data_IF_092265262109
#
_entry.id   IF_092265262109
#
_cell.length_a   1.000
_cell.length_b   1.000
_cell.length_c   1.000
_cell.angle_alpha   90.00
_cell.angle_beta   90.00
_cell.angle_gamma   90.00
#
_symmetry.space_group_name_H-M   'P 1'
#
loop_
_entity.id
_entity.type
_entity.pdbx_description
1 polymer ?
#
# COMPACT_ATOMS: atom_id res chain seq x y z
N UNK A 1 -10.83 -25.50 33.48
CA UNK A 1 -9.49 -26.21 32.66
C UNK A 1 -9.56 -24.28 31.82
N UNK A 2 -8.65 -23.63 32.49
CA UNK A 2 -8.09 -22.11 31.90
C UNK A 2 -7.83 -22.12 30.37
N UNK A 3 -8.28 -21.63 29.43
CA UNK A 3 -7.67 -21.32 28.34
C UNK A 3 -6.35 -20.37 27.97
N UNK A 4 -4.99 -20.79 28.15
CA UNK A 4 -3.99 -19.78 27.74
C UNK A 4 -4.31 -19.28 27.12
N UNK A 5 -4.21 -17.36 27.04
CA UNK A 5 -4.54 -16.73 25.81
C UNK A 5 -3.82 -17.04 25.03
N UNK A 6 -2.12 -17.55 24.84
CA UNK A 6 -1.42 -17.30 23.79
C UNK A 6 -2.07 -18.98 22.89
N UNK A 7 -2.86 -19.80 23.00
CA UNK A 7 -3.02 -20.42 22.42
C UNK A 7 -4.42 -20.44 21.00
N UNK A 8 -5.32 -19.70 21.23
CA UNK A 8 -6.17 -18.93 20.38
C UNK A 8 -5.00 -17.79 19.39
N UNK A 9 -5.27 -17.47 18.33
CA UNK A 9 -4.74 -16.42 17.33
C UNK A 9 -5.93 -15.19 17.74
N UNK A 10 -5.63 -13.68 16.91
CA UNK A 10 -6.47 -13.15 17.27
C UNK A 10 -7.55 -13.52 16.13
N UNK A 11 -7.75 -14.29 15.85
CA UNK A 11 -8.86 -14.74 14.44
C UNK A 11 -9.85 -15.68 16.08
N UNK A 12 -10.92 -15.88 15.45
CA UNK A 12 -12.09 -16.84 15.96
C UNK A 12 -11.78 -18.13 15.18
N UNK A 13 -13.25 -18.89 15.33
CA UNK A 13 -13.49 -20.11 14.49
C UNK A 13 -13.77 -20.10 13.55
N UNK A 14 -13.82 -18.86 12.83
CA UNK A 14 -14.80 -18.20 11.53
C UNK A 14 -13.46 -17.33 10.85
N UNK A 15 -12.26 -17.25 11.53
CA UNK A 15 -11.19 -16.39 10.83
C UNK A 15 -11.32 -15.00 11.23
N UNK A 16 -12.50 -14.50 12.01
CA UNK A 16 -12.23 -13.20 12.03
C UNK A 16 -11.75 -12.75 12.84
N UNK A 17 -10.90 -11.49 12.37
CA UNK A 17 -10.29 -10.52 13.66
C UNK A 17 -10.64 -9.91 14.42
N UNK A 18 -11.24 -9.85 15.74
CA UNK A 18 -11.52 -9.22 16.61
C UNK A 18 -10.87 -8.33 17.67
N UNK A 19 -9.70 -7.94 16.74
CA UNK A 19 -8.70 -6.89 17.30
C UNK A 19 -9.20 -5.78 16.94
N UNK A 20 -9.25 -4.43 17.87
CA UNK A 20 -9.35 -3.23 18.15
C UNK A 20 -8.60 -2.45 17.05
N UNK A 21 -9.44 -1.54 16.44
CA UNK A 21 -8.73 -1.00 14.74
C UNK A 21 -8.84 0.55 15.81
N UNK A 22 -8.17 1.61 15.81
CA UNK A 22 -7.97 2.82 15.65
C UNK A 22 -8.26 3.61 15.08
N UNK A 23 -9.49 4.21 14.66
CA UNK A 23 -10.10 5.09 13.57
C UNK A 23 -9.09 6.10 13.62
N UNK A 24 -9.06 6.76 12.69
CA UNK A 24 -8.03 8.25 12.34
C UNK A 24 -9.02 9.90 13.37
N UNK A 25 -9.64 9.47 13.92
CA UNK A 25 -10.44 10.24 14.88
C UNK A 25 -10.24 9.81 16.03
N UNK A 26 -9.54 9.16 16.12
CA UNK A 26 -8.93 8.32 17.81
C UNK A 26 -9.59 7.94 18.07
N UNK A 27 -10.99 7.52 18.18
CA UNK A 27 -12.81 6.26 18.67
C UNK A 27 -11.57 4.84 18.39
N UNK A 28 -11.56 4.01 19.25
CA UNK A 28 -11.36 2.43 19.13
C UNK A 28 -12.42 1.89 18.98
N UNK A 29 -12.13 0.69 18.18
CA UNK A 29 -13.39 -0.04 17.52
C UNK A 29 -13.36 -1.44 17.38
N UNK A 30 -14.10 -2.63 17.41
CA UNK A 30 -13.20 -4.09 17.07
C UNK A 30 -13.72 -3.96 15.62
N UNK A 31 -12.43 -4.68 14.98
CA UNK A 31 -12.52 -4.45 13.36
C UNK A 31 -13.56 -5.15 13.05
N UNK A 32 -13.94 -6.38 12.95
CA UNK A 32 -15.43 -7.34 12.69
C UNK A 32 -17.02 -6.14 12.54
N UNK A 33 -16.58 -5.41 13.59
CA UNK A 33 -17.88 -4.26 13.65
C UNK A 33 -17.67 -3.00 12.61
N UNK A 34 -16.14 -2.70 12.50
CA UNK A 34 -16.33 -1.70 11.31
C UNK A 34 -16.43 -2.67 9.80
N UNK A 35 -15.91 -3.42 9.81
CA UNK A 35 -15.68 -4.42 7.92
C UNK A 35 -17.14 -5.03 8.03
N UNK A 36 -17.58 -6.07 8.69
CA UNK A 36 -19.56 -5.90 8.83
C UNK A 36 -20.44 -5.33 8.73
N UNK A 37 -20.15 -3.76 9.32
CA UNK A 37 -21.04 -2.73 9.61
C UNK A 37 -20.92 -1.91 8.60
N UNK A 38 -20.46 -2.16 7.65
CA UNK A 38 -20.21 -0.52 6.70
C UNK A 38 -19.93 0.54 6.88
N UNK A 39 -19.59 0.99 8.07
CA UNK A 39 -19.18 2.45 8.44
C UNK A 39 -18.50 3.08 7.70
N UNK A 40 -19.18 4.19 7.48
CA UNK A 40 -19.04 5.48 6.27
C UNK A 40 -18.38 6.43 7.17
N UNK A 41 -19.14 6.57 8.72
CA UNK A 41 -18.77 7.75 9.71
C UNK A 41 -18.90 7.21 10.81
N UNK A 42 -17.66 7.43 11.97
CA UNK A 42 -17.44 7.16 13.08
C UNK A 42 -18.98 7.00 14.08
N UNK A 43 -19.44 5.92 15.16
CA UNK A 43 -20.33 5.63 15.38
C UNK A 43 -20.29 6.55 16.74
N UNK A 44 -19.84 6.87 17.20
CA UNK A 44 -19.50 7.80 18.04
C UNK A 44 -19.01 9.32 18.08
N UNK A 45 -18.30 9.47 16.71
CA UNK A 45 -18.63 11.00 17.02
C UNK A 45 -18.71 11.97 15.34
N UNK A 46 -19.54 10.87 14.48
CA UNK A 46 -19.75 10.89 13.14
C UNK A 46 -19.13 11.31 11.81
N UNK A 47 -17.74 11.80 12.91
CA UNK A 47 -16.21 11.70 11.90
C UNK A 47 -16.52 11.10 10.40
N UNK A 48 -16.07 11.31 9.29
CA UNK A 48 -16.02 10.61 7.83
C UNK A 48 -14.87 9.96 7.84
N UNK A 49 -15.33 8.94 7.28
CA UNK A 49 -14.11 7.14 7.84
C UNK A 49 -13.56 7.19 5.84
N UNK A 50 -13.96 8.54 5.10
CA UNK A 50 -14.13 8.38 3.84
C UNK A 50 -12.41 9.32 3.16
N UNK A 51 -11.60 8.71 2.47
CA UNK A 51 -10.58 9.23 2.18
C UNK A 51 -11.10 10.31 1.07
N UNK A 52 -10.72 11.54 1.25
CA UNK A 52 -11.24 13.17 0.46
C UNK A 52 -11.11 13.00 -1.13
N UNK A 53 -10.19 12.01 -2.09
CA UNK A 53 -9.92 12.15 -3.11
C UNK A 53 -10.58 10.93 -4.10
N UNK A 54 -10.70 9.90 -3.27
CA UNK A 54 -10.72 8.00 -4.01
C UNK A 54 -12.29 8.08 -3.54
N UNK A 55 -12.48 8.43 -1.96
CA UNK A 55 -13.87 8.30 -1.42
C UNK A 55 -13.84 6.60 -0.51
N UNK A 56 -13.01 5.79 -0.97
CA UNK A 56 -12.95 4.49 -0.06
C UNK A 56 -13.11 4.86 0.92
N UNK A 57 -13.28 3.95 2.01
CA UNK A 57 -13.36 3.89 3.55
C UNK A 57 -12.35 3.54 3.99
N UNK A 58 -11.71 4.58 5.20
CA UNK A 58 -10.79 4.50 5.86
C UNK A 58 -10.87 2.90 6.78
N UNK A 59 -9.32 2.19 6.60
CA UNK A 59 -9.78 1.04 7.49
C UNK A 59 -9.37 1.45 8.85
N UNK A 60 -8.71 1.94 9.60
CA UNK A 60 -8.07 2.59 11.04
C UNK A 60 -7.03 1.50 10.85
N UNK A 61 -6.16 1.48 12.29
CA UNK A 61 -4.62 1.29 12.66
C UNK A 61 -5.38 -0.05 13.47
N UNK A 62 -5.42 -1.62 13.09
CA UNK A 62 -5.19 -2.64 13.78
C UNK A 62 -4.12 -2.68 14.99
N UNK A 63 -4.85 -2.71 15.70
CA UNK A 63 -4.03 -3.09 17.32
C UNK A 63 -3.37 -4.10 17.43
N UNK A 64 -1.87 -3.68 17.52
CA UNK A 64 -1.00 -5.04 17.27
C UNK A 64 -1.56 -6.11 18.47
N UNK A 65 -1.25 -7.70 18.43
CA UNK A 65 -1.47 -8.59 19.32
C UNK A 65 -0.75 -8.47 20.14
N UNK A 66 0.81 -8.53 19.95
CA UNK A 66 2.04 -9.06 20.89
C UNK A 66 1.91 -7.85 21.72
N UNK A 67 1.93 -7.54 23.01
CA UNK A 67 2.24 -6.58 24.03
C UNK A 67 3.31 -5.87 23.71
N UNK A 68 4.73 -6.23 23.10
CA UNK A 68 5.48 -5.93 23.01
C UNK A 68 5.65 -4.88 21.75
N UNK A 69 4.88 -4.84 20.90
CA UNK A 69 4.59 -4.13 19.34
C UNK A 69 3.17 -3.32 19.86
N UNK A 70 2.71 -3.16 21.01
CA UNK A 70 2.21 -2.45 21.20
C UNK A 70 2.61 -0.62 21.43
N UNK A 71 4.16 -0.66 21.92
CA UNK A 71 4.52 0.72 21.12
C UNK A 71 4.65 1.31 19.81
N UNK A 72 4.43 0.30 18.58
CA UNK A 72 3.98 0.69 17.48
C UNK A 72 3.03 1.52 17.09
N UNK A 73 1.90 1.51 17.78
CA UNK A 73 1.02 2.80 17.87
C UNK A 73 1.35 4.17 18.04
N UNK A 74 0.87 5.47 17.39
CA UNK A 74 1.92 6.38 17.40
C UNK A 74 0.84 6.72 18.45
N UNK A 75 1.19 7.24 19.74
CA UNK A 75 0.36 8.17 20.47
C UNK A 75 -0.42 9.42 20.07
N UNK A 76 -0.25 9.53 19.18
CA UNK A 76 -1.23 10.81 18.84
C UNK A 76 -2.57 10.13 17.74
N UNK A 77 -2.16 8.96 17.74
CA UNK A 77 -3.82 8.41 16.96
C UNK A 77 -4.86 8.43 18.54
N UNK A 78 -4.06 8.65 19.52
CA UNK A 78 -5.17 9.18 20.99
C UNK A 78 -6.26 10.31 20.46
N UNK A 79 -5.19 11.38 20.06
CA UNK A 79 -5.69 12.79 19.97
C UNK A 79 -6.49 12.91 18.12
N UNK A 80 -6.35 12.34 17.14
CA UNK A 80 -7.17 12.15 16.24
C UNK A 80 -6.40 12.91 15.30
N UNK A 81 -6.31 12.26 14.02
CA UNK A 81 -5.29 12.87 12.94
C UNK A 81 -6.05 12.76 11.59
N UNK A 82 -5.25 13.80 10.70
CA UNK A 82 -5.92 13.83 9.16
C UNK A 82 -6.13 12.40 7.91
N UNK A 83 -7.27 12.04 8.37
CA UNK A 83 -7.18 10.88 6.88
C UNK A 83 -6.61 11.37 6.00
N UNK A 84 -5.46 10.92 5.08
CA UNK A 84 -4.70 10.67 3.79
C UNK A 84 -5.68 11.34 2.61
N UNK A 85 -5.37 11.32 1.71
CA UNK A 85 -6.49 12.04 0.72
C UNK A 85 -6.72 11.07 0.01
N UNK A 86 -5.62 9.97 -0.20
CA UNK A 86 -5.77 8.04 -0.70
C UNK A 86 -5.55 7.08 0.21
N UNK A 87 -7.13 5.84 -0.52
CA UNK A 87 -6.38 5.13 0.56
C UNK A 87 -4.96 4.40 -0.22
N UNK A 88 -4.28 3.37 0.23
CA UNK A 88 -3.11 2.82 0.00
C UNK A 88 -3.07 2.24 -1.20
N UNK A 89 -3.97 1.64 -2.23
CA UNK A 89 -4.36 1.53 -3.35
C UNK A 89 -4.08 2.27 -4.33
N UNK A 90 -5.40 3.65 -4.05
CA UNK A 90 -5.35 4.55 -5.01
C UNK A 90 -3.59 5.85 -4.94
N UNK A 91 -3.05 5.88 -3.82
CA UNK A 91 -2.03 6.61 -3.54
C UNK A 91 -0.96 5.24 -3.91
N UNK A 92 -0.69 3.76 -4.35
CA UNK A 92 0.24 2.89 -4.78
C UNK A 92 0.03 3.49 -6.60
N UNK A 93 -1.31 3.32 -6.93
CA UNK A 93 -1.49 3.70 -8.75
C UNK A 93 -1.02 4.97 -8.57
N UNK A 94 -1.07 5.97 -8.07
CA UNK A 94 -0.40 7.27 -8.15
C UNK A 94 1.00 7.18 -8.56
N UNK A 95 1.54 6.43 -7.70
CA UNK A 95 3.11 7.03 -7.40
C UNK A 95 3.77 6.02 -8.43
N UNK A 96 2.66 4.52 -8.73
CA UNK A 96 3.12 3.83 -10.28
C UNK A 96 2.74 4.40 -11.40
N UNK A 97 1.82 5.94 -11.79
CA UNK A 97 1.85 6.97 -12.63
C UNK A 97 2.99 7.73 -12.38
N UNK A 98 3.53 8.06 -11.73
CA UNK A 98 4.52 8.99 -11.19
C UNK A 98 5.94 8.31 -12.08
N UNK A 99 5.92 7.25 -11.06
CA UNK A 99 6.90 6.34 -11.78
C UNK A 99 7.02 6.25 -12.94
N UNK A 100 6.34 5.51 -13.99
CA UNK A 100 6.42 4.88 -14.73
C UNK A 100 6.61 6.19 -16.25
N UNK A 101 5.79 7.33 -16.07
CA UNK A 101 6.30 8.01 -16.93
C UNK A 101 7.98 8.31 -16.72
N UNK A 102 8.39 8.65 -15.67
CA UNK A 102 10.12 8.43 -15.67
C UNK A 102 10.63 6.90 -16.48
N UNK A 103 10.47 5.68 -15.88
CA UNK A 103 10.86 4.73 -16.41
C UNK A 103 10.66 4.54 -17.88
N UNK A 104 9.41 4.90 -18.66
CA UNK A 104 9.35 5.46 -20.04
C UNK A 104 10.40 6.08 -20.74
N UNK A 105 10.87 7.53 -19.85
CA UNK A 105 11.93 8.56 -20.23
C UNK A 105 13.27 7.73 -20.50
N UNK A 106 13.41 7.25 -19.40
CA UNK A 106 15.07 6.59 -19.09
C UNK A 106 15.09 5.24 -20.15
N UNK A 107 14.21 4.60 -19.88
CA UNK A 107 14.06 3.27 -21.36
C UNK A 107 14.32 3.56 -22.67
N UNK A 108 13.48 4.94 -22.83
CA UNK A 108 13.55 5.41 -24.08
C UNK A 108 15.25 5.77 -24.94
N UNK A 109 15.94 6.59 -23.67
CA UNK A 109 16.58 7.28 -23.69
C UNK A 109 18.00 5.66 -24.18
N UNK A 110 17.52 4.93 -23.53
CA UNK A 110 18.29 3.85 -23.28
C UNK A 110 18.72 2.90 -24.62
N UNK A 111 17.40 2.88 -25.18
CA UNK A 111 17.33 2.33 -26.30
C UNK A 111 17.63 2.80 -27.62
N UNK A 112 17.54 3.99 -26.84
CA UNK A 112 17.82 4.81 -28.84
C UNK A 112 19.42 4.88 -28.50
N UNK A 113 20.01 5.13 -27.52
CA UNK A 113 21.56 4.76 -27.39
C UNK A 113 22.05 3.86 -27.87
N UNK A 114 21.16 2.62 -27.73
CA UNK A 114 21.56 0.91 -28.21
C UNK A 114 20.95 0.98 -29.49
N UNK A 115 20.30 1.52 -30.42
CA UNK A 115 19.85 1.40 -31.36
C UNK A 115 18.72 0.45 -31.66
N UNK A 116 18.22 0.35 -30.54
CA UNK A 116 16.75 -0.56 -30.31
C UNK A 116 15.21 0.00 -30.25
N UNK A 117 14.27 -0.74 -30.41
CA UNK A 117 13.16 -0.54 -30.09
C UNK A 117 13.06 -0.45 -29.64
N UNK A 118 11.73 0.45 -28.93
CA UNK A 118 10.65 0.40 -27.89
C UNK A 118 10.23 -0.51 -27.99
N UNK A 119 10.33 -0.93 -26.13
CA UNK A 119 9.41 -2.35 -25.94
C UNK A 119 8.26 -1.61 -24.57
N UNK A 120 7.48 -2.39 -24.84
CA UNK A 120 6.10 -2.36 -23.52
C UNK A 120 7.05 -2.15 -22.19
N UNK A 121 6.49 -1.38 -21.32
CA UNK A 121 6.83 -1.43 -19.64
C UNK A 121 6.21 -1.47 -18.98
N UNK A 122 5.80 -2.39 -17.98
CA UNK A 122 5.27 -2.24 -16.76
C UNK A 122 6.42 -2.44 -15.12
N UNK A 123 5.18 -1.63 -14.36
CA UNK A 123 5.64 -1.42 -12.97
C UNK A 123 4.77 -2.25 -11.95
N UNK A 124 5.60 -2.65 -10.66
CA UNK A 124 5.09 -3.18 -9.28
C UNK A 124 5.23 -2.29 -8.40
N UNK A 125 4.25 -2.03 -7.36
CA UNK A 125 5.01 -1.63 -6.19
C UNK A 125 4.36 -2.24 -4.63
N UNK A 126 5.35 -2.66 -4.08
CA UNK A 126 4.66 -3.40 -2.69
C UNK A 126 4.37 -2.25 -1.98
N UNK A 127 3.12 -2.28 -1.29
CA UNK A 127 2.97 -1.56 -0.53
C UNK A 127 1.90 -2.24 0.62
N UNK A 128 2.04 -2.28 1.95
CA UNK A 128 1.52 -2.65 3.11
C UNK A 128 1.60 -4.18 2.98
N UNK A 129 2.22 -5.03 2.49
CA UNK A 129 2.53 -6.33 1.67
C UNK A 129 1.42 -6.60 0.94
N UNK A 130 0.89 -5.67 -0.23
CA UNK A 130 0.31 -6.01 -0.90
C UNK A 130 1.19 -5.52 -2.46
N UNK A 131 0.62 -6.37 -3.46
CA UNK A 131 1.25 -5.69 -4.75
C UNK A 131 0.47 -5.56 -5.66
N UNK A 132 1.10 -3.63 -5.82
CA UNK A 132 0.02 -3.01 -6.96
C UNK A 132 0.91 -3.06 -8.59
N UNK A 133 -0.01 -2.78 -9.54
CA UNK A 133 0.51 -3.12 -11.07
C UNK A 133 0.60 -2.17 -11.58
N UNK A 134 0.95 -1.74 -12.53
CA UNK A 134 0.15 -0.64 -14.07
C UNK A 134 1.31 -1.61 -14.85
N UNK A 135 0.62 -1.17 -16.05
CA UNK A 135 1.59 -1.70 -17.45
C UNK A 135 0.37 -2.93 -17.80
N UNK A 136 -0.19 -3.86 -17.32
CA UNK A 136 -1.25 -5.08 -17.95
C UNK A 136 -0.36 -5.88 -18.60
N UNK A 137 -1.56 -6.96 -18.12
CA UNK A 137 -1.16 -8.11 -19.40
C UNK A 137 -1.37 -7.59 -21.13
N UNK A 138 -0.13 -8.63 -21.22
CA UNK A 138 0.13 -8.25 -23.23
C UNK A 138 -0.24 -9.41 -23.54
N UNK A 139 -1.24 -9.87 -24.24
CA UNK A 139 -1.87 -11.11 -24.88
C UNK A 139 -0.39 -12.03 -25.81
N UNK A 140 -0.54 -13.15 -25.49
CA UNK A 140 0.81 -13.79 -25.93
C UNK A 140 1.88 -13.52 -25.17
N UNK A 141 2.32 -13.02 -24.55
CA UNK A 141 3.24 -12.24 -23.47
C UNK A 141 3.58 -12.31 -22.18
N UNK A 142 4.75 -12.77 -21.48
CA UNK A 142 4.83 -13.08 -20.27
C UNK A 142 5.79 -11.61 -19.39
N UNK A 143 5.15 -11.02 -18.12
CA UNK A 143 6.19 -10.33 -17.62
C UNK A 143 7.59 -10.45 -17.42
N UNK A 144 8.21 -10.10 -17.66
CA UNK A 144 9.71 -10.04 -17.73
C UNK A 144 10.65 -9.37 -16.49
N UNK A 145 11.26 -9.68 -15.30
CA UNK A 145 11.65 -8.32 -14.30
C UNK A 145 12.65 -7.78 -15.74
N UNK A 146 12.66 -6.34 -15.21
CA UNK A 146 14.29 -5.75 -16.12
C UNK A 146 14.94 -5.36 -14.47
N UNK A 147 16.16 -4.72 -14.59
CA UNK A 147 16.63 -4.05 -13.62
C UNK A 147 16.32 -2.73 -13.51
N UNK A 148 15.70 -2.22 -12.16
CA UNK A 148 15.44 -1.02 -11.91
C UNK A 148 16.31 -0.31 -12.16
N UNK A 149 16.22 1.08 -13.39
CA UNK A 149 17.48 1.85 -13.32
C UNK A 149 17.65 2.57 -11.53
N UNK A 150 18.68 3.30 -11.71
CA UNK A 150 19.46 3.56 -10.42
C UNK A 150 18.76 5.16 -10.66
N UNK A 151 18.67 5.48 -11.63
CA UNK A 151 17.92 6.99 -11.82
C UNK A 151 16.47 6.88 -10.51
N UNK A 152 16.06 6.19 -11.42
CA UNK A 152 14.91 5.68 -10.83
C UNK A 152 14.64 5.04 -9.49
N UNK A 153 15.40 4.35 -8.70
CA UNK A 153 15.25 4.24 -7.73
C UNK A 153 15.86 5.62 -6.71
N UNK A 154 16.79 6.30 -7.29
CA UNK A 154 16.92 7.34 -6.73
C UNK A 154 15.51 8.19 -6.24
N UNK A 155 15.17 8.30 -7.46
CA UNK A 155 13.92 9.34 -7.48
C UNK A 155 12.49 8.49 -6.48
N UNK A 156 12.99 7.48 -6.35
CA UNK A 156 11.59 7.14 -5.82
C UNK A 156 12.05 6.78 -4.23
N UNK A 157 13.27 6.89 -3.73
CA UNK A 157 14.00 7.06 -2.60
C UNK A 157 13.94 8.40 -2.35
N UNK A 158 14.14 9.70 -2.75
CA UNK A 158 13.65 10.73 -2.46
C UNK A 158 12.31 10.92 -2.01
N UNK A 159 10.96 10.33 -2.88
CA UNK A 159 9.70 10.32 -2.72
C UNK A 159 9.68 9.86 -1.03
N UNK A 160 10.16 8.25 -1.03
CA UNK A 160 9.95 7.87 0.03
C UNK A 160 10.17 8.68 1.32
N UNK A 161 11.34 8.97 1.40
CA UNK A 161 12.05 9.47 2.64
C UNK A 161 11.08 11.27 3.04
N UNK A 162 10.59 11.29 2.23
CA UNK A 162 9.59 12.97 2.10
C UNK A 162 7.99 12.19 2.49
N UNK A 163 7.96 11.14 2.48
CA UNK A 163 6.32 10.97 2.89
C UNK A 163 6.61 9.98 4.45
N UNK A 164 7.58 9.24 4.37
CA UNK A 164 8.31 8.98 6.08
C UNK A 164 8.30 10.15 6.77
N UNK A 165 8.78 11.46 6.17
CA UNK A 165 9.05 12.63 7.24
C UNK A 165 7.44 13.25 7.52
N UNK A 166 6.46 13.37 6.43
CA UNK A 166 5.31 13.50 6.77
C UNK A 166 4.45 12.38 7.50
N UNK A 167 5.08 11.07 7.63
CA UNK A 167 4.46 10.09 8.39
C UNK A 167 5.15 9.96 9.72
N UNK A 168 6.32 10.56 10.29
CA UNK A 168 6.83 10.54 11.45
C UNK A 168 6.46 11.93 11.91
N UNK A 169 5.83 13.47 11.03
CA UNK A 169 5.19 14.19 12.09
C UNK A 169 3.84 14.27 12.61
N UNK A 170 3.04 12.74 12.35
CA UNK A 170 2.27 12.02 13.08
C UNK A 170 0.99 12.91 12.94
N UNK A 171 0.48 13.62 11.92
CA UNK A 171 -0.61 14.55 11.59
C UNK A 171 -1.18 13.68 10.82
N UNK A 172 -0.82 13.03 9.95
CA UNK A 172 -1.83 12.50 8.47
C UNK A 172 -1.38 10.97 9.07
N UNK A 173 -2.72 10.08 8.54
CA UNK A 173 -3.26 8.93 8.73
C UNK A 173 -3.37 8.28 7.69
N UNK A 174 -2.25 6.88 7.62
CA UNK A 174 -1.61 6.11 6.33
C UNK A 174 -2.02 5.18 7.21
N UNK A 175 -2.76 4.14 6.16
CA UNK A 175 -3.17 2.70 6.35
C UNK A 175 -1.77 1.62 6.62
N UNK A 176 -0.63 1.86 5.30
CA UNK A 176 0.48 1.52 5.54
C UNK A 176 1.63 2.41 5.40
N UNK A 177 3.03 1.71 6.00
CA UNK A 177 3.52 3.02 5.50
C UNK A 177 4.54 2.82 4.53
N UNK A 178 5.09 4.09 3.67
CA UNK A 178 5.98 3.91 2.29
C UNK A 178 7.29 3.36 2.81
N UNK A 179 7.99 3.33 4.36
CA UNK A 179 9.58 2.77 4.31
C UNK A 179 9.89 1.70 3.93
N UNK A 180 8.64 0.56 3.94
CA UNK A 180 9.27 -0.99 3.34
C UNK A 180 8.37 -1.10 1.81
N UNK A 181 8.20 0.04 1.04
CA UNK A 181 7.89 -0.07 -0.28
C UNK A 181 9.27 -0.42 -1.27
N UNK A 182 8.21 -1.15 -2.22
CA UNK A 182 9.56 -1.87 -3.27
C UNK A 182 8.68 -1.26 -4.54
N UNK A 183 9.82 -0.91 -5.92
CA UNK A 183 9.37 -0.99 -7.10
C UNK A 183 10.31 -1.96 -7.51
N UNK A 184 9.17 -2.57 -8.50
CA UNK A 184 10.10 -3.67 -9.87
C UNK A 184 9.35 -3.25 -10.98
N UNK A 185 10.29 -3.20 -12.00
CA UNK A 185 10.01 -3.27 -13.40
C UNK A 185 9.97 -4.11 -14.46
N UNK A 186 9.41 -4.16 -15.12
CA UNK A 186 9.16 -5.53 -16.47
C UNK A 186 9.31 -5.00 -17.58
N UNK A 187 9.23 -5.65 -18.42
CA UNK A 187 9.09 -5.63 -19.78
C UNK A 187 8.25 -6.73 -20.29
N UNK A 188 7.91 -7.11 -21.59
CA UNK A 188 7.07 -8.27 -22.26
C UNK A 188 7.88 -8.93 -23.43
N UNK A 189 8.12 -10.51 -23.19
CA UNK A 189 8.51 -11.21 -23.94
C UNK A 189 7.44 -12.41 -24.44
N UNK A 190 7.51 -12.74 -25.95
CA UNK A 190 6.81 -13.58 -26.39
C UNK A 190 6.87 -14.71 -25.20
N UNK A 191 5.40 -15.37 -25.41
CA UNK A 191 5.47 -16.31 -24.57
C UNK A 191 5.60 -17.48 -25.29
N UNK A 192 6.68 -18.83 -24.72
CA UNK A 192 7.21 -19.80 -25.32
C UNK A 192 6.37 -21.22 -25.77
N UNK A 193 4.75 -20.70 -25.06
CA UNK A 193 3.96 -21.53 -25.10
C UNK A 193 2.81 -21.27 -26.32
N UNK A 194 3.62 -20.71 -27.40
CA UNK A 194 2.59 -19.97 -28.71
C UNK A 194 3.22 -21.17 -30.01
N UNK A 195 4.21 -21.79 -29.41
CA UNK A 195 4.62 -23.05 -30.82
C UNK A 195 4.28 -24.17 -30.47
N UNK A 196 2.92 -24.49 -30.61
CA UNK A 196 2.39 -26.13 -31.08
C UNK A 196 1.44 -25.69 -31.85
#
# INVERSE_FOLDING_TARGET
MSANPSTYGPKDECGDDHRAIVLACGHMIGKSCVELGDLDSCPFCRASLKHSRCSHRNKGMTVPWAIKDLNSIPQELSKGGIISKLCDSCRAQVILGLMMRRLVVIDEISQYCRNLYRRPLGMSIKLGGVYHYLGGHIDGKTPVLIETPAELKLEFGRFQLKQLQIENDGRVWFESSLGDAEIQCFTFKKSRMAEI
#
